data_IF_607789746521
#
_entry.id   IF_607789746521
#
_cell.length_a   1.000
_cell.length_b   1.000
_cell.length_c   1.000
_cell.angle_alpha   90.00
_cell.angle_beta   90.00
_cell.angle_gamma   90.00
#
_symmetry.space_group_name_H-M   'P 1'
#
loop_
_entity.id
_entity.type
_entity.pdbx_description
1 polymer ?
#
# COMPACT_ATOMS: atom_id res chain seq x y z
N UNK A 1 -0.77 12.57 -23.32
CA UNK A 1 -1.39 12.29 -22.11
C UNK A 1 -0.99 11.04 -21.75
N UNK A 2 -0.40 10.11 -22.09
CA UNK A 2 -0.02 8.61 -21.84
C UNK A 2 1.51 8.87 -21.50
N UNK A 3 2.07 9.34 -22.19
CA UNK A 3 3.55 9.39 -22.15
C UNK A 3 4.12 9.97 -20.48
N UNK A 4 3.05 11.09 -19.89
CA UNK A 4 3.57 11.73 -18.88
C UNK A 4 3.80 10.37 -17.47
N UNK A 5 2.45 9.89 -17.53
CA UNK A 5 1.90 9.17 -16.99
C UNK A 5 3.00 7.82 -16.52
N UNK A 6 3.79 7.27 -17.37
CA UNK A 6 5.07 6.08 -17.45
C UNK A 6 5.91 6.64 -16.74
N UNK A 7 6.45 8.01 -17.50
CA UNK A 7 7.69 8.48 -16.81
C UNK A 7 7.93 9.74 -15.43
N UNK A 8 6.62 10.10 -15.17
CA UNK A 8 6.90 11.06 -13.73
C UNK A 8 5.19 11.13 -13.15
N UNK A 9 4.69 9.95 -12.75
CA UNK A 9 3.36 9.94 -11.99
C UNK A 9 2.90 11.26 -10.67
N UNK A 10 4.04 11.43 -10.29
CA UNK A 10 4.23 12.72 -9.58
C UNK A 10 3.52 13.90 -10.00
N UNK A 11 4.25 14.13 -11.06
CA UNK A 11 3.86 15.28 -12.14
C UNK A 11 2.77 15.20 -12.54
N UNK A 12 2.20 14.26 -12.77
CA UNK A 12 0.99 13.90 -14.02
C UNK A 12 -0.38 13.94 -12.57
N UNK A 13 -0.11 13.73 -11.60
CA UNK A 13 -0.95 13.91 -10.32
C UNK A 13 -1.02 15.17 -10.18
N UNK A 14 -0.40 16.01 -10.08
CA UNK A 14 -0.69 17.54 -9.57
C UNK A 14 -0.65 18.22 -10.35
N UNK A 15 -0.95 18.36 -11.63
CA UNK A 15 -1.20 18.61 -13.13
C UNK A 15 -2.85 18.19 -12.83
N UNK A 16 -3.11 17.26 -12.76
CA UNK A 16 -4.37 16.52 -12.90
C UNK A 16 -5.01 17.00 -11.69
N UNK A 17 -5.02 16.81 -10.43
CA UNK A 17 -5.36 17.75 -9.65
C UNK A 17 -5.69 19.25 -9.67
N UNK A 18 -4.70 19.92 -10.55
CA UNK A 18 -4.91 21.69 -11.01
C UNK A 18 -5.91 21.61 -11.50
N UNK A 19 -6.49 20.77 -13.00
CA UNK A 19 -7.33 20.88 -14.36
C UNK A 19 -8.44 20.33 -13.13
N UNK A 20 -8.72 19.56 -12.10
CA UNK A 20 -10.02 19.18 -11.46
C UNK A 20 -10.56 20.44 -10.63
N UNK A 21 -9.36 21.22 -10.30
CA UNK A 21 -9.82 22.22 -9.18
C UNK A 21 -10.49 23.10 -10.69
N UNK A 22 -9.74 23.88 -11.48
CA UNK A 22 -9.96 24.64 -12.52
C UNK A 22 -11.48 24.27 -12.74
N UNK A 23 -11.36 23.20 -13.46
CA UNK A 23 -12.91 22.75 -13.88
C UNK A 23 -13.85 23.33 -12.74
N UNK A 24 -13.92 22.91 -11.43
CA UNK A 24 -14.65 22.43 -10.68
C UNK A 24 -14.84 24.56 -10.18
N UNK A 25 -13.97 25.17 -10.14
CA UNK A 25 -13.95 26.74 -10.56
C UNK A 25 -15.07 27.39 -11.29
N UNK A 26 -15.59 26.19 -12.56
CA UNK A 26 -16.24 26.98 -13.77
C UNK A 26 -15.72 27.28 -14.48
N UNK A 27 -14.03 27.46 -14.84
CA UNK A 27 -13.48 27.42 -16.09
C UNK A 27 -13.86 26.44 -16.93
N UNK A 28 -13.27 26.82 -18.06
CA UNK A 28 -14.12 26.13 -19.45
C UNK A 28 -12.42 25.24 -19.89
N UNK A 29 -12.25 24.00 -19.40
CA UNK A 29 -11.67 23.17 -19.44
C UNK A 29 -12.01 21.78 -20.59
N UNK A 30 -10.61 22.16 -21.16
CA UNK A 30 -10.88 21.01 -22.32
C UNK A 30 -11.15 19.60 -22.15
N UNK A 31 -12.45 19.30 -22.48
CA UNK A 31 -12.83 18.00 -21.81
C UNK A 31 -12.43 16.60 -22.26
N UNK A 32 -11.88 16.87 -23.53
CA UNK A 32 -10.90 15.91 -24.18
C UNK A 32 -9.18 15.42 -23.51
N UNK A 33 -9.07 16.46 -22.37
CA UNK A 33 -7.96 16.34 -21.74
C UNK A 33 -8.44 15.96 -20.58
N UNK A 34 -10.02 15.38 -19.67
CA UNK A 34 -10.35 14.56 -18.84
C UNK A 34 -10.48 13.37 -19.61
N UNK A 35 -10.01 12.40 -19.47
CA UNK A 35 -9.91 11.11 -20.01
C UNK A 35 -10.79 10.41 -18.18
N UNK A 36 -12.27 10.63 -18.25
CA UNK A 36 -12.57 10.07 -16.97
C UNK A 36 -12.84 8.82 -16.69
N UNK A 37 -12.93 8.03 -17.78
CA UNK A 37 -12.78 6.25 -17.37
C UNK A 37 -11.31 6.06 -16.75
N UNK A 38 -10.09 6.72 -17.38
CA UNK A 38 -9.03 6.24 -16.66
C UNK A 38 -8.58 7.32 -15.53
N UNK A 39 -9.23 8.75 -15.23
CA UNK A 39 -9.30 9.26 -14.04
C UNK A 39 -9.44 8.48 -12.95
N UNK A 40 -10.63 7.68 -13.06
CA UNK A 40 -11.80 7.27 -11.90
C UNK A 40 -10.67 5.58 -11.66
N UNK A 41 -9.89 4.79 -12.91
CA UNK A 41 -9.39 4.01 -12.80
C UNK A 41 -8.18 4.26 -11.33
N UNK A 42 -7.15 5.53 -11.58
CA UNK A 42 -6.11 6.02 -11.35
C UNK A 42 -6.09 6.26 -9.96
N UNK A 43 -7.64 6.84 -9.33
CA UNK A 43 -7.97 7.45 -8.15
C UNK A 43 -8.15 5.66 -7.74
N UNK A 44 -8.92 5.22 -7.86
CA UNK A 44 -9.11 3.50 -7.26
C UNK A 44 -7.72 2.94 -7.03
N UNK A 45 -6.85 3.48 -8.19
CA UNK A 45 -5.10 2.64 -7.97
C UNK A 45 -4.81 2.60 -6.77
N UNK A 46 -4.78 4.42 -6.62
CA UNK A 46 -4.31 4.45 -5.48
C UNK A 46 -4.61 4.51 -3.98
N UNK A 47 -6.10 4.06 -3.96
CA UNK A 47 -6.69 3.48 -2.90
C UNK A 47 -6.60 1.66 -2.84
N UNK A 48 -6.31 1.17 -3.78
CA UNK A 48 -5.74 -0.78 -3.84
C UNK A 48 -3.99 -0.44 -3.60
N UNK A 49 -3.43 0.60 -4.03
CA UNK A 49 -1.80 0.46 -3.68
C UNK A 49 -1.69 0.85 -1.74
N UNK A 50 -2.46 1.45 -0.94
CA UNK A 50 -2.36 1.68 0.16
C UNK A 50 -2.84 0.73 0.58
N UNK A 51 -4.17 0.35 0.42
CA UNK A 51 -4.49 -1.07 1.10
C UNK A 51 -3.37 -1.95 0.58
N UNK A 52 -2.25 -2.20 -0.37
CA UNK A 52 -1.23 -3.32 -0.86
C UNK A 52 -0.13 -2.80 0.07
N UNK A 53 0.03 -1.87 0.37
CA UNK A 53 1.33 -1.70 1.12
C UNK A 53 1.06 -2.03 2.67
N UNK A 54 -0.17 -1.91 3.24
CA UNK A 54 -0.52 -1.99 4.68
C UNK A 54 -0.10 -4.07 4.82
N UNK A 55 -0.79 -4.52 3.72
CA UNK A 55 -0.60 -5.94 3.79
C UNK A 55 1.07 -6.43 3.37
N UNK A 56 1.23 -5.26 3.35
CA UNK A 56 3.13 -6.00 2.84
C UNK A 56 3.65 -6.22 3.81
N UNK A 57 3.81 -4.87 4.69
CA UNK A 57 3.96 -4.49 5.34
C UNK A 57 3.43 -5.79 7.23
N UNK A 58 1.95 -6.83 7.05
CA UNK A 58 2.19 -6.96 7.96
C UNK A 58 2.80 -8.41 7.10
N UNK A 59 2.99 -8.98 5.96
CA UNK A 59 3.50 -9.97 5.43
C UNK A 59 5.31 -9.99 5.84
N UNK A 60 5.33 -9.06 5.76
CA UNK A 60 7.36 -8.76 6.30
C UNK A 60 7.28 -8.66 8.12
N UNK A 61 5.99 -8.43 8.92
CA UNK A 61 6.08 -8.26 9.92
C UNK A 61 6.14 -9.90 10.44
N UNK A 62 4.91 -10.90 10.10
CA UNK A 62 4.56 -12.12 10.19
C UNK A 62 5.77 -12.63 10.68
N UNK A 63 6.64 -13.37 9.35
CA UNK A 63 7.61 -14.22 9.43
C UNK A 63 8.57 -14.11 10.56
N UNK A 64 9.21 -12.68 10.90
CA UNK A 64 10.00 -12.15 11.90
C UNK A 64 9.33 -12.28 13.16
N UNK A 65 8.18 -12.43 13.23
CA UNK A 65 7.08 -12.74 14.55
C UNK A 65 7.06 -14.14 15.02
N UNK A 66 7.00 -14.90 14.00
CA UNK A 66 7.16 -16.44 13.76
C UNK A 66 8.12 -16.95 14.38
N UNK A 67 9.30 -16.34 13.54
CA UNK A 67 10.86 -17.08 14.08
C UNK A 67 11.41 -16.57 15.46
N UNK A 68 10.59 -15.11 15.69
CA UNK A 68 11.05 -14.94 17.11
C UNK A 68 10.40 -15.86 18.40
N UNK A 69 9.23 -16.17 17.89
CA UNK A 69 8.40 -17.29 18.94
C UNK A 69 8.46 -18.34 18.91
N UNK A 70 9.50 -19.22 17.69
CA UNK A 70 9.77 -20.40 17.49
C UNK A 70 11.20 -20.25 18.33
N UNK A 71 11.86 -19.37 17.76
CA UNK A 71 13.21 -19.67 18.52
C UNK A 71 13.75 -18.36 19.42
N UNK A 72 13.30 -18.49 21.01
CA UNK A 72 13.35 -17.28 21.39
C UNK A 72 14.54 -16.65 22.21
N UNK A 73 15.40 -18.02 22.25
CA UNK A 73 16.84 -18.27 22.56
C UNK A 73 18.19 -17.85 21.28
N UNK A 74 17.26 -17.69 19.90
CA UNK A 74 18.54 -17.81 18.44
C UNK A 74 19.07 -16.33 19.22
N UNK A 75 20.10 -16.22 19.00
CA UNK A 75 21.10 -15.00 19.05
C UNK A 75 20.35 -13.78 18.00
N UNK A 76 19.68 -14.21 17.04
CA UNK A 76 18.96 -13.38 15.59
C UNK A 76 17.84 -12.86 16.15
N UNK A 77 17.02 -13.22 17.34
CA UNK A 77 15.83 -13.12 18.07
C UNK A 77 15.70 -11.78 18.17
N UNK A 78 15.77 -10.82 18.98
CA UNK A 78 16.14 -9.47 19.23
C UNK A 78 16.04 -8.84 17.88
N UNK A 79 16.59 -8.93 16.87
CA UNK A 79 16.51 -8.57 15.62
C UNK A 79 15.06 -8.52 15.07
N UNK A 80 15.05 -9.61 14.15
CA UNK A 80 13.82 -10.48 14.26
C UNK A 80 12.64 -9.68 15.21
N UNK A 81 12.52 -9.91 16.43
CA UNK A 81 11.42 -8.80 17.00
C UNK A 81 11.52 -7.28 16.73
N UNK A 82 12.38 -6.49 16.34
CA UNK A 82 12.93 -5.47 16.04
C UNK A 82 12.30 -5.19 15.20
N UNK A 83 12.41 -5.89 13.72
CA UNK A 83 12.10 -5.92 12.32
C UNK A 83 10.36 -6.01 12.57
N UNK A 84 10.10 -7.03 13.23
CA UNK A 84 8.59 -7.64 13.14
C UNK A 84 7.80 -5.97 13.80
N UNK A 85 8.57 -5.22 14.81
CA UNK A 85 7.75 -4.19 15.22
C UNK A 85 7.76 -2.75 14.16
N UNK A 86 8.86 -2.39 13.82
CA UNK A 86 9.46 -1.96 12.52
C UNK A 86 7.62 -2.00 11.73
N UNK A 87 8.02 -3.52 11.09
CA UNK A 87 6.85 -3.34 10.19
C UNK A 87 5.31 -3.07 10.33
N UNK A 88 5.23 -3.81 11.85
CA UNK A 88 3.57 -3.22 12.35
C UNK A 88 3.66 -2.10 12.81
N UNK A 89 4.43 -1.09 12.88
CA UNK A 89 4.56 0.16 12.99
C UNK A 89 4.47 1.38 11.70
N UNK A 90 4.43 0.59 10.95
CA UNK A 90 4.53 1.00 9.36
C UNK A 90 3.29 0.61 8.41
N UNK A 91 2.78 -0.64 8.99
CA UNK A 91 1.28 -1.02 8.92
C UNK A 91 -0.20 -0.51 9.64
N UNK A 92 0.36 0.11 10.93
CA UNK A 92 -0.35 1.15 11.56
C UNK A 92 -0.58 2.65 10.99
N UNK A 93 0.78 3.18 10.55
CA UNK A 93 0.67 4.48 9.93
C UNK A 93 0.04 4.46 8.56
N UNK A 94 -0.07 3.55 7.73
CA UNK A 94 -0.68 3.31 6.84
C UNK A 94 -2.09 3.00 6.47
N UNK A 95 -2.25 2.34 7.29
CA UNK A 95 -3.88 1.21 8.17
C UNK A 95 -4.95 2.68 8.51
N UNK A 96 -6.08 2.73 7.44
CA UNK A 96 -7.44 3.10 7.98
C UNK A 96 -8.40 2.11 8.77
N UNK A 97 -9.20 2.62 9.39
CA UNK A 97 -10.50 1.73 9.45
C UNK A 97 -11.47 1.03 8.35
N UNK A 98 -11.50 1.81 6.93
CA UNK A 98 -11.94 0.97 6.08
C UNK A 98 -11.37 0.37 5.49
N UNK A 99 -10.14 -0.61 5.68
CA UNK A 99 -9.25 -1.32 5.27
C UNK A 99 -9.26 -2.58 6.03
N UNK A 100 -10.25 -2.62 7.48
CA UNK A 100 -10.30 -3.76 8.58
C UNK A 100 -11.25 -4.67 7.78
N UNK A 101 -12.07 -4.60 6.86
CA UNK A 101 -12.97 -5.82 5.98
C UNK A 101 -12.42 -6.00 4.61
N UNK A 102 -10.94 -5.25 4.21
CA UNK A 102 -10.26 -5.91 3.46
C UNK A 102 -9.08 -6.23 3.77
N UNK A 103 -9.00 -6.26 5.02
CA UNK A 103 -7.22 -7.33 5.37
C UNK A 103 -8.06 -8.82 5.97
N UNK A 104 -7.86 -9.69 5.39
CA UNK A 104 -7.90 -11.31 5.73
C UNK A 104 -6.33 -11.36 6.44
N UNK A 105 -6.48 -11.62 7.76
CA UNK A 105 -5.27 -11.44 8.47
C UNK A 105 -5.52 -13.07 8.89
N UNK A 106 -6.11 -13.98 8.91
CA UNK A 106 -5.77 -15.38 8.77
C UNK A 106 -5.14 -15.98 7.17
N UNK A 107 -6.00 -15.60 6.53
CA UNK A 107 -5.17 -15.60 5.09
C UNK A 107 -3.51 -15.31 4.94
N UNK A 108 -2.65 -13.96 5.22
CA UNK A 108 -1.73 -13.64 5.60
C UNK A 108 -0.86 -14.00 6.33
N UNK A 109 -1.83 -14.61 7.47
CA UNK A 109 -0.86 -15.42 8.53
C UNK A 109 -0.50 -16.98 7.77
N UNK A 110 -1.57 -17.62 7.28
CA UNK A 110 -1.38 -18.51 6.73
C UNK A 110 -0.31 -19.01 5.57
N UNK A 111 -0.10 -17.92 4.28
CA UNK A 111 0.53 -17.10 3.88
C UNK A 111 2.29 -17.21 4.28
N UNK A 112 2.64 -16.32 5.65
CA UNK A 112 3.65 -16.26 6.50
C UNK A 112 4.01 -17.64 6.50
N UNK A 113 3.11 -18.85 7.40
CA UNK A 113 3.72 -19.58 7.74
C UNK A 113 4.33 -20.73 6.81
N UNK A 114 3.66 -20.57 5.51
CA UNK A 114 4.18 -21.36 4.27
C UNK A 114 5.87 -21.17 3.58
N UNK A 115 5.56 -19.57 3.75
CA UNK A 115 6.96 -19.15 3.34
C UNK A 115 8.17 -19.19 4.46
N UNK A 116 7.75 -19.05 5.99
CA UNK A 116 8.80 -19.52 6.63
C UNK A 116 9.16 -21.16 6.93
N UNK A 117 8.20 -22.17 6.28
CA UNK A 117 8.74 -23.88 6.00
C UNK A 117 9.20 -23.92 4.65
N UNK A 118 9.24 -23.03 3.94
CA UNK A 118 9.90 -23.23 2.72
C UNK A 118 11.42 -22.19 2.60
N UNK A 119 11.99 -21.92 3.51
CA UNK A 119 13.12 -20.98 3.94
C UNK A 119 13.93 -21.63 5.21
#
# INVERSE_FOLDING_TARGET
MADLYEDDILLWSERLGELLRRRAAGELVNEAELDWPNLAQEIESVGRSQLSAVRSHIMQAFPHDLKAEAWPTARDAPHWQSEARRARLDAAEAYTPSMRQRIDIARLYAKALRIMLES
#
